data_IF_915299904923
#
_entry.id   IF_915299904923
#
_cell.length_a   1.000
_cell.length_b   1.000
_cell.length_c   1.000
_cell.angle_alpha   90.00
_cell.angle_beta   90.00
_cell.angle_gamma   90.00
#
_symmetry.space_group_name_H-M   'P 1'
#
loop_
_entity.id
_entity.type
_entity.pdbx_description
1 polymer ?
#
# COMPACT_ATOMS: atom_id res chain seq x y z
N UNK A 1 9.82 5.02 20.58
CA UNK A 1 10.21 4.44 19.58
C UNK A 1 11.03 3.42 19.91
N UNK A 2 10.32 1.98 19.88
CA UNK A 2 11.24 0.80 20.86
C UNK A 2 12.28 0.39 19.86
N UNK A 3 13.94 0.80 19.49
CA UNK A 3 14.73 0.64 18.73
C UNK A 3 14.76 -0.87 17.95
N UNK A 4 14.44 -1.87 18.41
CA UNK A 4 14.37 -3.15 17.77
C UNK A 4 13.37 -3.50 16.93
N UNK A 5 11.57 -3.14 17.53
CA UNK A 5 10.71 -3.12 16.31
C UNK A 5 11.18 -2.02 15.49
N UNK A 6 11.89 -0.86 15.00
CA UNK A 6 12.05 -0.04 14.15
C UNK A 6 12.90 -0.95 13.46
N UNK A 7 13.92 -1.24 14.02
CA UNK A 7 15.46 -1.92 12.63
C UNK A 7 14.92 -3.31 12.39
N UNK A 8 13.68 -3.81 12.53
CA UNK A 8 13.22 -5.15 11.93
C UNK A 8 12.23 -4.50 10.81
N UNK A 9 11.45 -3.28 10.86
CA UNK A 9 11.04 -1.92 9.92
C UNK A 9 11.74 -1.82 9.02
N UNK A 10 13.01 -1.00 9.62
CA UNK A 10 13.37 -0.49 8.51
C UNK A 10 14.29 -0.88 7.71
N UNK A 11 14.42 -2.71 7.78
CA UNK A 11 15.41 -3.41 6.89
C UNK A 11 14.17 -3.87 5.38
N UNK A 12 13.22 -3.18 5.31
CA UNK A 12 11.82 -3.36 4.19
C UNK A 12 12.06 -2.20 3.60
N UNK A 13 12.04 -1.02 4.44
CA UNK A 13 12.07 0.51 4.08
C UNK A 13 13.04 1.04 3.07
N UNK A 14 14.28 0.49 2.44
CA UNK A 14 15.29 0.66 1.69
C UNK A 14 15.16 1.41 0.12
N UNK A 15 13.28 1.30 -0.16
CA UNK A 15 12.91 2.23 -1.51
C UNK A 15 13.05 3.64 -0.89
N UNK A 16 13.84 4.32 -1.77
CA UNK A 16 13.93 5.38 -2.46
C UNK A 16 12.31 6.53 -1.92
N UNK A 17 12.35 7.42 -1.57
CA UNK A 17 10.69 8.26 -2.05
C UNK A 17 10.75 8.78 -3.25
N UNK A 18 9.37 9.00 -4.01
CA UNK A 18 9.65 9.57 -5.12
C UNK A 18 9.79 11.05 -4.85
N UNK A 19 10.82 11.79 -5.64
CA UNK A 19 11.17 12.95 -5.99
C UNK A 19 9.98 13.71 -6.81
N UNK A 20 9.52 14.43 -6.26
CA UNK A 20 8.13 14.94 -7.36
C UNK A 20 8.27 16.52 -8.58
N UNK A 21 9.81 16.96 -8.11
CA UNK A 21 9.76 17.78 -8.88
C UNK A 21 10.28 16.82 -10.16
N UNK A 22 11.22 15.38 -9.89
CA UNK A 22 11.52 15.13 -11.22
C UNK A 22 10.90 13.67 -10.97
N UNK A 23 9.65 13.56 -11.14
CA UNK A 23 9.18 12.27 -10.91
C UNK A 23 9.33 10.78 -12.09
N UNK A 24 10.12 9.75 -11.80
CA UNK A 24 10.43 8.49 -13.13
C UNK A 24 9.17 8.70 -13.96
N UNK A 25 9.29 8.64 -15.30
CA UNK A 25 8.12 8.11 -15.65
C UNK A 25 7.56 6.75 -15.47
N UNK A 26 6.24 7.07 -15.54
CA UNK A 26 5.15 5.71 -15.72
C UNK A 26 3.90 5.98 -15.88
N UNK A 27 3.38 4.98 -16.21
CA UNK A 27 2.03 4.61 -17.02
C UNK A 27 0.53 4.89 -15.92
N UNK A 28 0.69 4.76 -15.19
CA UNK A 28 -0.22 4.69 -14.18
C UNK A 28 0.37 4.16 -13.06
N UNK A 29 -0.62 5.11 -11.36
CA UNK A 29 -1.19 4.66 -10.25
C UNK A 29 -1.61 3.45 -10.16
N UNK A 30 -1.03 2.43 -9.43
CA UNK A 30 -1.57 1.16 -8.20
C UNK A 30 -1.90 1.53 -6.92
N UNK A 31 -2.44 1.66 -6.24
CA UNK A 31 -2.79 1.76 -4.58
C UNK A 31 -3.15 0.33 -3.98
N UNK A 32 -3.38 -0.13 -3.35
CA UNK A 32 -3.13 -1.27 -2.62
C UNK A 32 -3.81 -1.32 -1.34
N UNK A 33 -5.26 -1.92 -1.19
CA UNK A 33 -6.07 -2.01 -0.09
C UNK A 33 -5.12 -2.36 1.17
N UNK A 34 -5.33 -2.03 2.31
CA UNK A 34 -4.98 -2.32 3.90
C UNK A 34 -6.26 -2.28 4.96
N UNK A 35 -6.90 -2.96 4.64
CA UNK A 35 -7.99 -3.14 5.23
C UNK A 35 -9.20 -2.16 5.68
N UNK A 36 -10.68 -2.87 5.98
CA UNK A 36 -11.46 -1.74 6.23
C UNK A 36 -12.21 -1.82 7.77
N UNK A 37 -12.36 -0.89 7.77
CA UNK A 37 -13.54 -0.70 9.01
C UNK A 37 -15.53 -1.19 8.85
N UNK A 38 -15.70 -1.67 9.99
CA UNK A 38 -17.20 -1.93 9.24
C UNK A 38 -18.41 -1.46 10.20
N UNK A 39 -19.29 -1.41 9.20
CA UNK A 39 -20.09 -0.54 10.13
C UNK A 39 -20.10 0.26 10.67
N UNK A 40 -19.23 1.62 10.38
CA UNK A 40 -18.99 2.83 11.03
C UNK A 40 -19.85 3.70 11.51
N UNK A 41 -20.31 3.81 12.17
CA UNK A 41 -21.34 4.47 12.41
C UNK A 41 -21.66 5.84 11.76
N UNK A 42 -20.08 7.02 11.87
CA UNK A 42 -20.46 8.26 11.57
C UNK A 42 -20.16 8.15 10.04
N UNK A 43 -19.75 7.24 8.88
CA UNK A 43 -19.87 6.71 7.82
C UNK A 43 -20.69 6.26 7.06
N UNK A 44 -22.14 5.60 8.02
CA UNK A 44 -23.47 4.68 7.74
C UNK A 44 -23.03 3.77 7.02
N UNK A 45 -22.11 2.97 6.82
CA UNK A 45 -21.33 1.69 6.76
C UNK A 45 -20.11 1.67 6.61
N UNK A 46 -19.45 0.66 5.84
CA UNK A 46 -18.42 0.30 6.22
C UNK A 46 -17.57 1.28 5.55
N UNK A 47 -15.89 1.61 5.88
CA UNK A 47 -15.02 3.02 5.81
C UNK A 47 -13.49 2.22 5.20
N UNK A 48 -12.95 2.57 4.46
CA UNK A 48 -11.06 2.58 4.55
C UNK A 48 -10.74 2.57 5.86
N UNK A 49 -9.56 1.38 6.42
CA UNK A 49 -9.13 1.82 7.80
C UNK A 49 -8.03 2.61 7.84
N UNK A 50 -7.08 3.21 8.30
CA UNK A 50 -6.40 3.79 8.68
C UNK A 50 -5.18 3.82 8.21
N UNK A 51 -4.57 2.46 7.56
CA UNK A 51 -3.92 1.96 7.11
C UNK A 51 -4.32 2.42 5.40
N UNK A 52 -5.38 2.44 5.29
CA UNK A 52 -5.82 1.69 3.77
C UNK A 52 -5.61 3.80 3.46
N UNK A 53 -6.38 4.66 3.91
CA UNK A 53 -6.11 5.99 3.77
C UNK A 53 -5.25 6.94 3.99
N UNK A 54 -4.18 6.25 4.24
CA UNK A 54 -2.85 7.01 4.44
C UNK A 54 -2.15 6.16 2.85
N UNK A 55 -2.62 5.28 2.48
CA UNK A 55 -1.90 4.99 1.27
C UNK A 55 -3.11 5.10 0.06
N UNK A 56 -3.93 6.10 0.17
CA UNK A 56 -4.99 6.83 -0.62
C UNK A 56 -4.95 7.95 -0.88
N UNK A 57 -4.19 8.69 0.32
CA UNK A 57 -4.19 9.98 0.77
C UNK A 57 -2.72 10.73 0.00
N UNK A 58 -1.28 9.46 0.10
CA UNK A 58 -0.57 9.41 -0.96
C UNK A 58 -0.85 9.22 -2.47
N UNK A 59 -1.58 8.07 -2.80
CA UNK A 59 -2.14 8.10 -4.17
C UNK A 59 -2.43 9.21 -4.61
N UNK A 60 -3.66 9.94 -4.15
CA UNK A 60 -4.16 11.01 -4.65
C UNK A 60 -2.93 12.39 -4.68
N UNK A 61 -2.10 12.13 -3.74
CA UNK A 61 -0.79 13.36 -4.14
C UNK A 61 -0.02 12.67 -4.92
N UNK A 62 0.12 11.60 -5.71
CA UNK A 62 1.12 11.51 -6.93
C UNK A 62 0.05 11.52 -8.04
N UNK A 63 -1.14 11.27 -8.27
CA UNK A 63 -2.04 11.32 -9.19
C UNK A 63 -2.01 13.28 -9.57
N UNK A 64 -2.25 14.20 -8.64
CA UNK A 64 -2.28 15.13 -8.82
C UNK A 64 -0.83 15.67 -9.01
N UNK A 65 0.18 15.01 -9.42
CA UNK A 65 1.57 15.72 -9.24
C UNK A 65 2.12 15.17 -10.61
N UNK A 66 1.30 13.95 -11.17
CA UNK A 66 1.69 13.46 -12.49
C UNK A 66 0.42 13.46 -13.68
N UNK A 67 -0.39 13.44 -12.98
CA UNK A 67 -1.80 13.49 -13.95
C UNK A 67 -2.36 12.34 -14.29
N UNK A 68 -1.31 11.19 -13.83
CA UNK A 68 -1.70 9.55 -14.31
C UNK A 68 -2.75 9.31 -13.77
N UNK A 69 -3.41 7.97 -14.46
CA UNK A 69 -4.33 7.49 -14.38
C UNK A 69 -4.33 6.34 -13.07
N UNK A 70 -5.24 6.65 -12.27
CA UNK A 70 -5.05 5.75 -11.10
C UNK A 70 -6.29 4.45 -10.83
N UNK A 71 -5.70 3.39 -10.35
CA UNK A 71 -5.96 1.84 -10.37
C UNK A 71 -6.26 1.64 -8.84
N UNK A 72 -7.06 1.34 -8.00
CA UNK A 72 -6.87 0.41 -6.75
C UNK A 72 -7.60 -0.46 -6.60
N UNK A 73 -6.90 -1.75 -5.83
CA UNK A 73 -6.66 -3.04 -6.22
C UNK A 73 -6.77 -3.47 -4.00
N UNK A 74 -8.01 -4.42 -3.86
CA UNK A 74 -8.30 -5.18 -2.78
C UNK A 74 -9.57 -5.52 -2.92
N UNK A 75 -9.58 -7.13 -2.09
CA UNK A 75 -11.11 -7.48 -2.20
C UNK A 75 -11.59 -7.21 -0.73
N UNK A 76 -12.10 -8.65 0.14
CA UNK A 76 -12.85 -8.28 1.20
C UNK A 76 -12.82 -9.43 2.07
N UNK A 77 -11.40 -9.92 2.12
CA UNK A 77 -10.85 -11.21 2.59
C UNK A 77 -11.69 -11.67 4.14
N UNK A 78 -12.38 -10.53 4.95
CA UNK A 78 -13.18 -10.45 6.04
C UNK A 78 -13.90 -9.97 5.98
N UNK A 79 -14.70 -10.40 4.60
CA UNK A 79 -16.37 -10.20 4.78
C UNK A 79 -16.52 -8.17 4.51
N UNK A 80 -17.83 -8.15 3.85
CA UNK A 80 -18.27 -6.39 3.59
C UNK A 80 -17.94 -5.75 2.42
N UNK A 81 -17.98 -4.38 1.97
CA UNK A 81 -17.65 -4.09 0.78
C UNK A 81 -16.18 -4.10 0.60
N UNK A 82 -15.77 -4.37 -0.54
CA UNK A 82 -14.51 -4.71 -1.19
C UNK A 82 -13.25 -3.54 -0.77
N UNK A 83 -12.62 -3.15 -0.24
CA UNK A 83 -11.61 -2.26 -0.16
C UNK A 83 -11.34 -1.54 -1.58
N UNK A 84 -11.16 -1.88 -2.85
CA UNK A 84 -10.90 -1.40 -3.73
C UNK A 84 -12.21 -0.51 -4.25
N UNK A 85 -13.23 -0.47 -3.37
CA UNK A 85 -14.84 0.45 -3.74
C UNK A 85 -14.47 1.73 -2.82
N UNK A 86 -14.43 0.78 -1.44
CA UNK A 86 -13.85 2.21 -0.49
C UNK A 86 -12.44 2.88 -0.74
N UNK A 87 -11.94 2.48 -1.51
CA UNK A 87 -10.68 3.42 -1.24
C UNK A 87 -11.54 3.58 -2.89
N UNK A 88 -11.78 3.87 -4.33
CA UNK A 88 -12.74 4.51 -4.98
C UNK A 88 -13.27 5.78 -4.50
N UNK A 89 -14.12 5.57 -3.69
CA UNK A 89 -14.91 6.47 -2.78
C UNK A 89 -14.45 7.61 -2.32
N UNK A 90 -13.62 7.30 -1.40
CA UNK A 90 -12.81 8.06 -0.35
C UNK A 90 -11.77 9.08 -1.31
N UNK A 91 -10.98 8.49 -2.58
CA UNK A 91 -10.47 8.97 -3.65
C UNK A 91 -11.18 10.34 -4.07
N UNK A 92 -12.68 9.84 -4.64
CA UNK A 92 -13.72 10.93 -4.91
C UNK A 92 -13.95 11.60 -4.47
N UNK A 93 -14.51 11.65 -3.13
CA UNK A 93 -15.11 12.06 -2.08
C UNK A 93 -14.38 13.04 -1.42
N UNK A 94 -13.26 12.45 -0.83
CA UNK A 94 -12.25 13.03 0.06
C UNK A 94 -11.23 14.44 -0.82
N UNK A 95 -10.74 13.49 -2.09
CA UNK A 95 -9.49 13.84 -2.35
C UNK A 95 -9.70 14.57 -3.76
N UNK A 96 -11.08 14.72 -4.48
CA UNK A 96 -11.04 14.85 -5.79
C UNK A 96 -10.27 14.13 -6.98
N UNK A 97 -10.60 12.53 -7.23
CA UNK A 97 -9.54 12.22 -7.88
C UNK A 97 -10.27 10.91 -8.30
N UNK A 98 -10.42 10.97 -9.69
CA UNK A 98 -11.37 10.04 -10.10
C UNK A 98 -10.19 8.51 -10.30
N UNK A 99 -11.16 7.30 -10.18
CA UNK A 99 -10.38 5.94 -10.12
C UNK A 99 -10.43 5.54 -11.11
N UNK A 100 -9.87 5.29 -12.36
CA UNK A 100 -10.08 4.41 -14.08
C UNK A 100 -10.32 2.73 -13.64
N UNK A 101 -9.52 2.59 -12.89
CA UNK A 101 -9.66 1.23 -12.76
C UNK A 101 -9.94 0.60 -11.50
N UNK A 102 -10.83 -0.53 -10.88
CA UNK A 102 -10.97 -1.03 -9.97
C UNK A 102 -10.59 -2.88 -9.55
N UNK A 103 -10.24 -3.30 -8.55
CA UNK A 103 -9.94 -4.52 -8.69
C UNK A 103 -10.56 -4.92 -7.76
N UNK A 104 -11.86 -5.69 -7.73
CA UNK A 104 -12.27 -5.78 -6.10
C UNK A 104 -11.89 -7.63 -5.42
N UNK A 105 -11.49 -8.00 -5.68
CA UNK A 105 -11.79 -9.65 -5.54
C UNK A 105 -10.52 -10.32 -5.38
N UNK A 106 -9.41 -9.68 -5.28
CA UNK A 106 -7.97 -9.94 -4.75
C UNK A 106 -7.72 -10.15 -2.76
N UNK A 107 -7.78 -11.40 -2.40
CA UNK A 107 -7.89 -11.56 -1.01
C UNK A 107 -6.04 -11.65 -0.37
N UNK A 108 -5.16 -11.47 -1.44
CA UNK A 108 -3.86 -11.37 -0.68
C UNK A 108 -3.03 -10.60 -2.23
N UNK A 109 -1.72 -10.29 -1.62
CA UNK A 109 -1.29 -9.48 -2.46
C UNK A 109 -0.89 -9.78 -3.98
N UNK A 110 -1.02 -10.99 -4.14
CA UNK A 110 -0.25 -12.06 -4.84
C UNK A 110 -1.75 -12.19 -6.20
N UNK A 111 -2.99 -12.33 -5.55
CA UNK A 111 -3.65 -12.27 -6.54
C UNK A 111 -4.00 -10.28 -6.54
N UNK A 112 -3.68 -9.49 -6.17
CA UNK A 112 -3.79 -7.77 -6.19
C UNK A 112 -3.11 -8.19 -7.19
N UNK A 113 -1.71 -8.62 -7.74
CA UNK A 113 -0.67 -8.08 -8.87
C UNK A 113 -1.26 -9.04 -10.11
N UNK A 114 -1.91 -10.39 -10.06
CA UNK A 114 -2.30 -10.92 -11.24
C UNK A 114 -3.75 -10.03 -11.80
N UNK A 115 -4.29 -9.59 -10.90
CA UNK A 115 -5.88 -9.52 -10.95
C UNK A 115 -5.36 -8.09 -11.69
N UNK A 116 -4.80 -7.11 -11.03
CA UNK A 116 -4.17 -5.55 -11.53
C UNK A 116 -3.91 -5.72 -12.78
N UNK A 117 -2.56 -7.12 -12.93
CA UNK A 117 -2.43 -7.15 -14.58
C UNK A 117 -3.69 -7.48 -15.58
N UNK A 118 -4.34 -8.12 -15.28
CA UNK A 118 -5.57 -8.58 -16.11
C UNK A 118 -6.55 -7.28 -16.68
N UNK A 119 -6.91 -6.38 -15.35
CA UNK A 119 -7.80 -5.32 -15.35
C UNK A 119 -6.99 -3.89 -16.44
N UNK A 120 -5.51 -4.34 -15.60
CA UNK A 120 -4.83 -2.85 -16.79
C UNK A 120 -4.65 -2.98 -18.34
N UNK A 121 -4.82 -1.99 -19.05
CA UNK A 121 -4.44 -2.30 -20.36
C UNK A 121 -3.13 -2.40 -20.86
N UNK A 122 -2.53 -3.65 -21.77
CA UNK A 122 -1.19 -3.90 -22.02
C UNK A 122 -0.16 -2.78 -22.18
N UNK A 123 -0.85 -1.52 -22.66
CA UNK A 123 0.38 -0.57 -22.38
C UNK A 123 0.35 0.06 -21.55
N UNK A 124 -0.49 -0.18 -20.23
CA UNK A 124 0.42 0.13 -18.65
C UNK A 124 1.13 -0.78 -18.40
N UNK A 125 2.47 -0.55 -18.49
CA UNK A 125 3.23 -1.32 -18.04
C UNK A 125 4.43 -1.30 -17.28
N UNK A 126 4.52 0.24 -16.71
CA UNK A 126 5.26 0.97 -15.30
C UNK A 126 4.33 1.50 -14.47
N UNK A 127 4.53 1.11 -13.45
CA UNK A 127 3.61 1.52 -12.19
C UNK A 127 3.99 2.44 -11.39
N UNK A 128 3.43 3.43 -10.90
CA UNK A 128 3.66 3.35 -8.91
C UNK A 128 2.83 2.71 -8.62
N UNK A 129 3.71 1.65 -7.63
CA UNK A 129 3.05 1.04 -6.90
C UNK A 129 3.01 1.65 -5.18
N UNK A 130 1.36 1.68 -4.93
CA UNK A 130 1.49 2.63 -3.84
C UNK A 130 0.69 1.45 -2.70
N UNK A 131 1.85 1.37 -1.33
CA UNK A 131 1.37 0.84 -0.61
C UNK A 131 2.09 1.41 0.89
N UNK A 132 2.34 0.46 2.11
CA UNK A 132 3.42 1.09 2.74
C UNK A 132 4.96 0.89 2.85
N UNK A 133 5.55 1.29 3.24
CA UNK A 133 7.27 1.46 2.90
C UNK A 133 7.91 0.49 3.31
N UNK A 134 7.14 -0.80 4.43
CA UNK A 134 7.27 -2.19 5.07
C UNK A 134 6.86 -2.89 3.87
N UNK A 135 5.82 -2.52 3.30
CA UNK A 135 5.00 -4.01 2.49
C UNK A 135 5.74 -3.74 1.33
N UNK A 136 6.35 -2.96 0.77
CA UNK A 136 6.81 -2.48 -0.43
C UNK A 136 7.88 -4.13 -0.84
N UNK A 137 8.90 -4.23 -0.29
CA UNK A 137 9.14 -6.16 -1.12
C UNK A 137 8.28 -6.98 -1.33
N UNK A 138 7.59 -7.60 -0.50
CA UNK A 138 6.70 -7.89 -0.95
C UNK A 138 5.57 -7.96 -2.08
N UNK A 139 5.27 -6.50 -1.84
CA UNK A 139 4.13 -5.80 -2.83
C UNK A 139 4.94 -6.23 -4.29
N UNK A 140 6.32 -5.42 -4.55
CA UNK A 140 7.07 -5.27 -5.44
C UNK A 140 7.12 -6.73 -6.11
N UNK A 141 7.92 -7.85 -5.34
CA UNK A 141 7.58 -9.20 -6.16
C UNK A 141 6.36 -9.61 -6.63
N UNK A 142 5.76 -9.43 -6.28
CA UNK A 142 4.38 -9.92 -7.03
C UNK A 142 3.69 -9.01 -8.17
N UNK A 143 3.72 -7.87 -8.12
CA UNK A 143 3.31 -7.16 -9.12
C UNK A 143 4.83 -7.06 -10.31
N UNK A 144 6.36 -7.43 -10.33
CA UNK A 144 7.04 -7.70 -10.87
C UNK A 144 6.83 -9.03 -11.56
N UNK A 145 6.35 -10.16 -10.83
CA UNK A 145 5.66 -11.11 -11.26
C UNK A 145 5.11 -11.50 -12.43
N UNK A 146 3.92 -10.65 -11.95
CA UNK A 146 2.43 -10.76 -12.64
C UNK A 146 2.99 -9.48 -14.09
N UNK A 147 4.47 -9.00 -14.17
CA UNK A 147 4.88 -8.90 -15.53
C UNK A 147 4.74 -6.74 -15.57
N UNK A 148 4.68 -6.19 -14.25
CA UNK A 148 4.85 -4.98 -14.41
C UNK A 148 6.40 -4.75 -14.04
N UNK A 149 6.57 -3.22 -14.58
CA UNK A 149 7.74 -2.90 -13.94
C UNK A 149 7.39 -1.57 -13.08
N UNK A 150 7.86 -1.83 -11.63
CA UNK A 150 7.28 -1.07 -10.50
C UNK A 150 7.96 -0.08 -10.15
N UNK A 151 7.46 1.13 -9.85
CA UNK A 151 8.31 2.01 -9.31
C UNK A 151 7.81 2.18 -7.59
N UNK A 152 8.37 1.48 -6.64
CA UNK A 152 8.29 1.37 -5.55
C UNK A 152 8.00 3.27 -5.31
N UNK A 153 6.53 2.75 -4.69
CA UNK A 153 5.92 4.72 -4.06
C UNK A 153 5.17 4.54 -2.17
N UNK A 154 6.01 4.27 -1.37
CA UNK A 154 5.92 4.13 -0.46
C UNK A 154 5.43 4.87 0.71
N UNK A 155 4.56 4.76 1.40
CA UNK A 155 4.23 5.31 2.42
C UNK A 155 4.49 5.05 4.07
N UNK A 156 4.47 6.16 4.52
CA UNK A 156 4.39 5.76 6.29
C UNK A 156 6.21 5.24 6.31
N UNK A 157 6.88 5.76 6.08
CA UNK A 157 8.15 5.63 6.08
C UNK A 157 8.77 5.92 8.07
N UNK A 158 9.12 4.83 8.38
CA UNK A 158 9.72 5.17 10.03
C UNK A 158 11.20 5.51 9.73
N UNK A 159 11.27 6.95 9.48
CA UNK A 159 12.72 7.84 9.14
C UNK A 159 13.29 7.96 10.65
N UNK A 160 14.37 7.93 10.78
CA UNK A 160 14.89 7.73 11.96
C UNK A 160 14.68 8.56 12.68
N UNK A 161 14.32 8.69 14.18
CA UNK A 161 14.37 9.93 15.20
C UNK A 161 15.08 9.90 15.96
N UNK A 162 16.08 10.85 16.84
CA UNK A 162 17.15 10.99 17.38
C UNK A 162 16.47 9.48 18.82
N UNK A 163 17.06 8.73 19.05
CA UNK A 163 16.52 7.92 20.11
C UNK A 163 16.71 8.71 21.27
N UNK A 164 15.54 8.32 21.92
CA UNK A 164 15.11 9.33 23.27
C UNK A 164 15.10 7.81 24.22
N UNK A 165 15.54 8.03 25.66
CA UNK A 165 14.97 7.36 26.47
C UNK A 165 14.11 6.42 26.51
N UNK A 166 12.88 7.65 26.50
CA UNK A 166 11.35 7.14 26.50
C UNK A 166 11.08 6.43 24.95
N UNK A 167 12.13 5.93 24.26
CA UNK A 167 11.81 4.99 22.89
C UNK A 167 11.94 3.66 23.72
N UNK A 168 12.28 3.22 24.99
CA UNK A 168 12.61 1.54 25.56
C UNK A 168 11.31 0.93 26.42
N UNK A 169 10.17 2.37 26.39
CA UNK A 169 9.36 2.15 27.47
C UNK A 169 8.31 1.15 26.35
N UNK A 170 7.77 -0.02 26.74
CA UNK A 170 6.53 -0.47 25.68
C UNK A 170 5.63 0.04 25.26
N UNK A 171 5.57 -0.02 23.86
CA UNK A 171 4.35 1.51 23.82
C UNK A 171 3.67 0.40 22.65
N UNK A 172 1.80 0.85 22.58
CA UNK A 172 1.45 0.15 21.40
C UNK A 172 1.36 0.42 19.95
N UNK A 173 2.35 1.23 19.86
CA UNK A 173 2.87 1.51 18.57
C UNK A 173 4.23 0.13 17.89
N UNK A 174 4.73 0.17 18.88
CA UNK A 174 5.84 -0.85 18.87
C UNK A 174 5.66 -2.60 18.97
N UNK A 175 4.34 -2.64 19.33
CA UNK A 175 3.80 -4.22 19.45
C UNK A 175 3.12 -4.35 17.89
N UNK A 176 2.53 -3.14 17.37
CA UNK A 176 2.05 -3.46 16.19
C UNK A 176 3.09 -3.32 14.91
N UNK A 177 4.11 -2.53 15.06
CA UNK A 177 5.70 -2.32 14.44
C UNK A 177 6.20 -4.04 13.96
N UNK A 178 6.19 -4.32 15.09
CA UNK A 178 6.92 -5.95 15.45
C UNK A 178 5.88 -7.09 14.57
N UNK A 179 4.46 -6.33 15.04
CA UNK A 179 3.70 -7.54 13.92
C UNK A 179 3.93 -7.55 12.57
N UNK A 180 4.11 -6.37 12.31
CA UNK A 180 3.95 -6.25 10.32
C UNK A 180 4.89 -6.92 9.96
N UNK A 181 6.32 -6.48 11.15
CA UNK A 181 7.25 -7.07 10.75
C UNK A 181 7.65 -8.62 10.52
N UNK A 182 7.33 -8.99 11.61
CA UNK A 182 7.01 -10.60 11.19
C UNK A 182 5.75 -11.41 10.28
N UNK A 183 5.01 -10.18 10.27
CA UNK A 183 4.22 -10.52 9.41
C UNK A 183 4.49 -10.70 7.84
N UNK A 184 5.08 -9.50 7.37
CA UNK A 184 6.11 -9.31 6.19
C UNK A 184 7.24 -10.09 5.67
N UNK A 185 7.76 -10.95 6.31
CA UNK A 185 8.83 -11.69 6.77
C UNK A 185 8.10 -12.97 6.18
N UNK A 186 7.41 -13.64 7.01
CA UNK A 186 6.60 -14.66 6.72
C UNK A 186 6.12 -14.49 5.33
N UNK A 187 5.97 -13.47 5.20
CA UNK A 187 5.10 -13.72 3.28
C UNK A 187 6.49 -13.30 2.71
N UNK A 188 7.18 -12.88 2.87
CA UNK A 188 8.67 -12.94 1.64
C UNK A 188 9.07 -14.46 1.78
N UNK A 189 9.32 -15.05 3.03
CA UNK A 189 9.63 -16.14 3.24
C UNK A 189 8.71 -17.19 2.57
N UNK A 190 7.00 -17.11 2.18
CA UNK A 190 6.55 -17.93 1.66
C UNK A 190 6.33 -18.11 0.28
N UNK A 191 6.80 -16.88 -0.42
CA UNK A 191 7.07 -16.51 -1.72
C UNK A 191 8.36 -17.02 -2.19
N UNK A 192 8.87 -16.90 -1.60
CA UNK A 192 10.71 -17.29 -2.18
C UNK A 192 10.80 -19.03 -1.74
N UNK A 193 9.63 -19.82 -1.24
CA UNK A 193 9.43 -21.34 -0.84
C UNK A 193 8.59 -21.62 -2.25
N UNK A 194 7.64 -20.74 -2.92
CA UNK A 194 6.54 -21.34 -4.21
C UNK A 194 6.98 -21.14 -5.14
N UNK A 195 8.12 -19.93 -5.47
CA UNK A 195 8.64 -19.53 -6.96
C UNK A 195 7.33 -18.80 -6.77
#
# INVERSE_FOLDING_TARGET
MPVIADRLLAQFEHYPVINLAHPPAADAIVILGAGSYFDAPEYGGDTVSRYALERVRYGARLARATHLPVAVSGGNPAGGVAEAYLMRDTLQQDFNVATRWIEPHSNNTWANAHASRALLPSQINRIYLVTHAWHLPRAIYAFEHAGFTVIPAGTGYSLAKHINPIDFIPQPRGLTNSYFAIHEAIGLIWYRLKG
#
